data_IF_489376251552
#
_entry.id   IF_489376251552
#
_cell.length_a   1.000
_cell.length_b   1.000
_cell.length_c   1.000
_cell.angle_alpha   90.00
_cell.angle_beta   90.00
_cell.angle_gamma   90.00
#
_symmetry.space_group_name_H-M   'P 1'
#
loop_
_entity.id
_entity.type
_entity.pdbx_description
1 polymer ?
#
# COMPACT_ATOMS: atom_id res chain seq x y z
N UNK A 1 -74.96 -27.31 -27.85
CA UNK A 1 -75.64 -27.73 -27.37
C UNK A 1 -75.17 -27.90 -25.81
N UNK A 2 -76.42 -27.41 -24.80
CA UNK A 2 -75.80 -27.72 -23.35
C UNK A 2 -75.28 -26.49 -22.55
N UNK A 3 -75.93 -25.89 -22.20
CA UNK A 3 -74.86 -25.14 -20.80
C UNK A 3 -75.53 -26.06 -19.69
N UNK A 4 -74.15 -25.57 -18.43
CA UNK A 4 -74.19 -26.17 -17.12
C UNK A 4 -73.20 -25.66 -16.23
N UNK A 5 -73.51 -24.13 -15.77
CA UNK A 5 -74.18 -23.98 -14.41
C UNK A 5 -73.30 -23.81 -13.25
N UNK A 6 -72.33 -22.90 -13.13
CA UNK A 6 -72.36 -22.52 -11.67
C UNK A 6 -71.67 -23.04 -10.12
N UNK A 7 -71.30 -22.74 -9.31
CA UNK A 7 -71.43 -22.98 -7.86
C UNK A 7 -70.45 -24.04 -7.33
N UNK A 8 -70.26 -23.25 -5.88
CA UNK A 8 -69.64 -22.83 -4.98
C UNK A 8 -68.62 -22.95 -4.07
N UNK A 9 -67.68 -21.76 -4.01
CA UNK A 9 -67.22 -21.33 -2.68
C UNK A 9 -66.42 -22.64 -1.70
N UNK A 10 -65.66 -22.36 -0.94
CA UNK A 10 -65.42 -22.18 0.34
C UNK A 10 -64.35 -23.39 1.09
N UNK A 11 -63.55 -23.07 1.97
CA UNK A 11 -62.75 -21.67 2.79
C UNK A 11 -61.67 -22.65 3.06
N UNK A 12 -60.68 -21.44 3.22
CA UNK A 12 -59.10 -22.37 3.92
C UNK A 12 -57.88 -21.85 3.84
N UNK A 13 -57.91 -20.63 4.50
CA UNK A 13 -56.65 -19.75 5.05
C UNK A 13 -55.64 -19.39 4.36
N UNK A 14 -54.93 -18.11 3.65
CA UNK A 14 -54.33 -17.23 4.99
C UNK A 14 -53.46 -17.93 5.11
N UNK A 15 -51.88 -17.16 5.14
CA UNK A 15 -51.40 -15.78 4.70
C UNK A 15 -49.79 -16.14 4.41
N UNK A 16 -49.16 -15.02 3.61
CA UNK A 16 -49.29 -13.86 3.43
C UNK A 16 -47.61 -13.65 2.64
N UNK A 17 -48.04 -12.92 1.68
CA UNK A 17 -46.21 -11.59 1.23
C UNK A 17 -44.89 -12.29 1.28
N UNK A 18 -44.00 -11.72 0.79
CA UNK A 18 -44.16 -10.89 0.02
C UNK A 18 -43.34 -11.16 -1.55
N UNK A 19 -43.37 -11.76 -2.49
CA UNK A 19 -43.09 -10.27 -3.36
C UNK A 19 -41.69 -9.46 -3.61
N UNK A 20 -41.32 -8.99 -4.99
CA UNK A 20 -39.94 -8.36 -4.74
C UNK A 20 -38.53 -8.93 -4.64
N UNK A 21 -38.13 -8.90 -6.10
CA UNK A 21 -36.92 -8.44 -6.80
C UNK A 21 -35.76 -8.11 -6.25
N UNK A 22 -35.20 -9.21 -6.82
CA UNK A 22 -33.36 -9.30 -7.11
C UNK A 22 -32.59 -8.27 -7.27
N UNK A 23 -33.20 -6.46 -6.43
CA UNK A 23 -32.05 -5.33 -6.25
C UNK A 23 -30.92 -5.60 -5.97
N UNK A 24 -29.78 -5.38 -6.68
CA UNK A 24 -28.44 -5.00 -6.23
C UNK A 24 -28.16 -4.55 -4.80
N UNK A 25 -27.06 -5.44 -4.48
CA UNK A 25 -26.18 -5.45 -3.02
C UNK A 25 -26.09 -3.72 -3.12
N UNK A 26 -26.16 -2.97 -2.83
CA UNK A 26 -25.46 -1.54 -2.61
C UNK A 26 -24.85 -1.80 -0.85
N UNK A 27 -23.40 -1.57 -1.06
CA UNK A 27 -22.89 -0.91 -0.41
C UNK A 27 -23.32 -0.92 1.53
N UNK A 28 -23.04 -1.74 1.76
CA UNK A 28 -23.00 -1.78 3.49
C UNK A 28 -21.36 -2.10 4.16
N UNK A 29 -20.18 -1.87 4.00
CA UNK A 29 -19.57 -1.97 5.22
C UNK A 29 -18.26 -0.83 5.11
N UNK A 30 -19.13 0.42 5.30
CA UNK A 30 -18.79 1.62 5.92
C UNK A 30 -17.76 1.40 7.17
N UNK A 31 -16.48 2.01 6.36
CA UNK A 31 -15.69 2.38 8.02
C UNK A 31 -15.44 1.92 8.83
N UNK A 32 -14.71 1.01 9.29
CA UNK A 32 -14.34 1.04 10.46
C UNK A 32 -12.80 1.64 9.93
N UNK A 33 -12.97 3.02 10.19
CA UNK A 33 -11.42 3.95 10.60
C UNK A 33 -11.03 3.09 11.98
N UNK A 34 -10.54 2.46 11.85
CA UNK A 34 -9.16 2.00 13.06
C UNK A 34 -8.58 3.28 12.79
N UNK A 35 -8.74 4.10 14.53
CA UNK A 35 -7.61 5.68 14.53
C UNK A 35 -5.88 5.05 14.08
N UNK A 36 -5.70 5.92 13.63
CA UNK A 36 -4.12 5.38 13.40
C UNK A 36 -3.45 5.21 14.48
N UNK A 37 -3.26 4.06 15.06
CA UNK A 37 -2.52 4.03 16.30
C UNK A 37 -0.94 4.39 16.92
N UNK A 38 -1.29 5.40 17.69
CA UNK A 38 0.15 5.89 18.26
C UNK A 38 1.07 5.04 19.23
N UNK A 39 1.09 3.98 18.75
CA UNK A 39 2.59 3.32 19.31
C UNK A 39 3.61 3.00 18.49
N UNK A 40 4.07 4.22 19.63
CA UNK A 40 5.71 4.23 18.98
C UNK A 40 6.71 3.47 19.33
N UNK A 41 5.98 1.73 20.11
CA UNK A 41 6.86 0.79 20.85
C UNK A 41 7.34 -0.23 19.36
N UNK A 42 6.64 0.23 18.45
CA UNK A 42 6.52 -0.85 17.22
C UNK A 42 7.79 -0.41 16.25
N UNK A 43 8.49 0.38 17.01
CA UNK A 43 9.94 1.36 16.17
C UNK A 43 10.92 0.72 16.43
N UNK A 44 11.71 0.09 16.23
CA UNK A 44 13.05 -0.74 16.76
C UNK A 44 14.22 0.61 16.95
N UNK A 45 15.14 0.95 17.39
CA UNK A 45 16.19 1.58 17.37
C UNK A 45 16.95 1.37 16.89
N UNK A 46 17.28 0.25 15.90
CA UNK A 46 18.18 0.10 14.65
C UNK A 46 17.92 0.74 13.91
N UNK A 47 16.36 0.46 13.17
CA UNK A 47 15.70 0.92 12.26
C UNK A 47 16.35 2.88 12.35
N UNK A 48 15.58 3.55 13.77
CA UNK A 48 15.84 4.83 14.09
C UNK A 48 17.02 5.25 13.12
N UNK A 49 18.19 4.56 13.91
CA UNK A 49 19.91 4.89 13.87
C UNK A 49 19.63 4.91 12.09
N UNK A 50 19.28 4.06 11.30
CA UNK A 50 19.56 3.83 10.21
C UNK A 50 18.79 5.18 9.54
N UNK A 51 17.57 5.78 9.86
CA UNK A 51 16.62 6.98 9.21
C UNK A 51 17.46 8.01 10.08
N UNK A 52 18.58 8.03 10.49
CA UNK A 52 19.22 9.37 10.96
C UNK A 52 20.52 9.35 10.30
N UNK A 53 21.10 8.07 9.85
CA UNK A 53 21.78 7.86 8.69
C UNK A 53 21.64 8.21 7.16
N UNK A 54 19.92 8.16 7.43
CA UNK A 54 19.70 8.37 5.92
C UNK A 54 19.44 9.96 5.75
N UNK A 55 19.21 10.88 6.85
CA UNK A 55 19.16 12.04 7.38
C UNK A 55 20.15 12.49 6.85
N UNK A 56 21.07 12.12 7.22
CA UNK A 56 22.49 12.75 7.10
C UNK A 56 23.30 12.89 5.72
N UNK A 57 23.05 11.56 4.80
CA UNK A 57 22.91 11.13 3.29
C UNK A 57 22.16 12.46 2.47
N UNK A 58 21.02 12.67 2.80
CA UNK A 58 20.09 13.46 2.04
C UNK A 58 20.43 14.92 3.06
N UNK A 59 21.17 15.01 3.62
CA UNK A 59 21.49 16.42 4.12
C UNK A 59 22.59 16.66 3.27
N UNK A 60 23.62 15.78 2.62
CA UNK A 60 24.78 15.38 2.02
C UNK A 60 24.86 15.77 0.36
N UNK A 61 23.95 14.76 0.07
CA UNK A 61 23.36 14.79 -1.45
C UNK A 61 22.44 15.23 -1.98
N UNK A 62 21.20 15.74 -1.35
CA UNK A 62 20.05 16.17 -1.50
C UNK A 62 18.95 15.64 -1.95
N UNK A 63 19.15 13.71 -2.07
CA UNK A 63 18.22 12.64 -2.11
C UNK A 63 18.71 11.58 -1.78
N UNK A 64 17.48 10.96 -1.74
CA UNK A 64 18.07 9.59 -0.79
C UNK A 64 17.84 8.19 -1.62
N UNK A 65 19.04 8.54 -2.95
CA UNK A 65 19.49 7.98 -4.05
C UNK A 65 20.85 7.15 -3.88
N UNK A 66 21.03 6.46 -2.59
CA UNK A 66 22.26 5.56 -2.25
C UNK A 66 22.78 4.82 -3.26
N UNK A 67 24.17 4.94 -3.81
CA UNK A 67 24.96 4.17 -4.48
C UNK A 67 24.88 2.73 -3.90
N UNK A 68 25.18 1.59 -5.09
CA UNK A 68 25.45 0.26 -4.65
C UNK A 68 26.81 0.36 -3.82
N UNK A 69 27.58 0.69 -4.41
CA UNK A 69 29.16 0.58 -3.55
C UNK A 69 29.36 1.95 -2.76
N UNK A 70 28.38 2.12 -1.89
CA UNK A 70 28.54 3.29 -1.06
C UNK A 70 29.60 3.11 0.06
N UNK A 71 31.11 3.61 0.08
CA UNK A 71 31.95 2.88 0.70
C UNK A 71 32.39 3.81 1.85
N UNK A 72 31.35 4.81 1.96
CA UNK A 72 31.53 5.74 3.12
C UNK A 72 30.61 5.03 4.51
N UNK A 73 29.28 4.46 3.74
CA UNK A 73 28.63 3.62 4.73
C UNK A 73 27.90 2.57 3.80
N UNK A 74 28.84 1.50 3.81
CA UNK A 74 28.32 0.01 3.08
C UNK A 74 26.64 -0.73 3.69
N UNK A 75 26.22 0.24 5.01
CA UNK A 75 25.36 -0.54 6.01
C UNK A 75 24.54 -0.01 5.11
N UNK A 76 24.27 1.20 5.18
CA UNK A 76 23.23 2.96 4.66
C UNK A 76 22.82 1.98 3.19
N UNK A 77 23.56 1.89 2.26
CA UNK A 77 23.47 1.12 0.86
C UNK A 77 23.14 -0.32 1.18
N UNK A 78 23.07 -1.18 1.67
CA UNK A 78 22.80 -2.21 1.84
C UNK A 78 21.28 -2.62 2.63
N UNK A 79 20.77 -1.45 3.85
CA UNK A 79 19.88 -1.09 4.12
C UNK A 79 18.52 -0.51 3.28
N UNK A 80 19.30 0.46 2.28
CA UNK A 80 18.54 1.10 1.46
C UNK A 80 18.11 -0.22 0.30
N UNK A 81 18.73 -1.11 0.38
CA UNK A 81 18.05 -2.51 -0.53
C UNK A 81 17.04 -3.21 -0.34
N UNK A 82 17.39 -3.39 1.54
CA UNK A 82 16.38 -4.37 2.67
C UNK A 82 15.14 -3.68 2.31
N UNK A 83 15.22 -2.38 2.83
CA UNK A 83 13.86 -1.31 2.31
C UNK A 83 12.88 -1.84 1.29
N UNK A 84 13.40 -1.71 0.02
CA UNK A 84 12.32 -2.32 -1.41
C UNK A 84 11.80 -3.59 -0.91
N UNK A 85 12.80 -4.58 -0.67
CA UNK A 85 12.08 -6.31 -0.34
C UNK A 85 11.45 -6.30 0.47
N UNK A 86 11.67 -5.13 1.91
CA UNK A 86 10.53 -5.51 3.12
C UNK A 86 9.42 -5.00 2.94
N UNK A 87 9.40 -3.48 1.70
CA UNK A 87 8.17 -2.76 1.00
C UNK A 87 7.34 -3.55 0.07
N UNK A 88 8.19 -4.46 -0.95
CA UNK A 88 7.28 -5.81 -1.23
C UNK A 88 6.41 -6.32 -0.99
N UNK A 89 7.42 -6.86 0.34
CA UNK A 89 6.97 -8.16 1.21
C UNK A 89 5.55 -8.01 2.23
N UNK A 90 5.71 -6.38 3.09
CA UNK A 90 4.65 -5.76 3.47
C UNK A 90 3.51 -5.85 2.68
N UNK A 91 3.45 -5.45 1.54
CA UNK A 91 2.34 -5.32 0.67
C UNK A 91 1.91 -6.78 0.03
N UNK A 92 2.51 -7.52 0.22
CA UNK A 92 2.42 -8.96 -0.43
C UNK A 92 1.71 -10.08 0.86
N UNK A 93 1.56 -9.14 2.33
CA UNK A 93 1.02 -9.96 3.55
C UNK A 93 1.97 -11.00 3.82
N UNK A 94 3.67 -10.92 3.19
CA UNK A 94 4.55 -11.98 3.79
C UNK A 94 5.10 -10.75 4.77
N UNK A 95 6.11 -12.20 5.64
CA UNK A 95 6.93 -11.80 6.67
C UNK A 95 8.05 -10.71 6.28
N UNK A 96 7.64 -9.07 6.90
CA UNK A 96 8.55 -8.09 6.84
C UNK A 96 9.31 -7.31 7.81
N UNK A 97 9.82 -6.45 7.89
CA UNK A 97 10.45 -6.04 8.97
C UNK A 97 10.18 -4.59 8.81
N UNK A 98 9.35 -4.19 8.13
CA UNK A 98 8.52 -2.72 7.89
C UNK A 98 7.12 -3.20 8.83
N UNK A 99 6.40 -1.98 8.74
CA UNK A 99 4.99 -1.87 9.55
C UNK A 99 4.90 -0.58 9.24
N UNK A 100 3.34 -0.07 9.17
CA UNK A 100 3.07 1.34 8.84
C UNK A 100 3.91 2.24 9.67
N UNK A 101 3.78 2.33 10.66
CA UNK A 101 5.15 2.90 11.69
C UNK A 101 5.89 3.39 11.10
N UNK A 102 7.13 2.82 10.33
CA UNK A 102 8.03 2.68 10.04
C UNK A 102 7.90 3.34 8.49
N UNK A 103 6.77 2.97 7.71
CA UNK A 103 6.85 3.55 6.88
C UNK A 103 6.24 5.12 6.64
N UNK A 104 5.34 5.31 7.71
CA UNK A 104 5.17 6.54 7.91
C UNK A 104 6.21 7.49 7.76
N UNK A 105 7.12 6.86 8.84
CA UNK A 105 8.76 7.63 8.98
C UNK A 105 9.66 7.63 7.94
N UNK A 106 9.74 6.65 7.04
CA UNK A 106 10.28 7.12 5.72
C UNK A 106 9.30 8.33 4.68
N UNK A 107 8.10 8.04 4.89
CA UNK A 107 6.82 8.90 3.62
C UNK A 107 7.03 10.30 4.60
N UNK A 108 7.44 10.70 5.83
CA UNK A 108 7.33 12.05 6.29
C UNK A 108 9.23 12.19 5.74
N UNK A 109 10.28 11.35 5.59
CA UNK A 109 11.17 11.91 5.77
C UNK A 109 11.42 12.59 3.74
N UNK A 110 10.42 12.02 3.11
CA UNK A 110 9.95 12.41 1.44
C UNK A 110 11.21 11.10 1.15
N UNK A 111 11.17 9.82 1.49
CA UNK A 111 11.83 8.70 0.66
C UNK A 111 11.55 8.40 -0.21
N UNK A 112 11.81 8.47 -1.19
CA UNK A 112 11.57 8.52 -2.67
C UNK A 112 11.93 6.60 -2.58
N UNK A 113 10.34 6.18 -3.28
CA UNK A 113 10.68 4.25 -3.19
C UNK A 113 10.75 3.87 -4.20
N UNK A 114 10.59 4.91 -5.59
CA UNK A 114 10.71 4.66 -7.14
C UNK A 114 12.23 4.03 -7.20
N UNK A 115 12.44 3.16 -7.99
CA UNK A 115 14.22 2.78 -8.55
C UNK A 115 14.18 3.50 -9.39
N UNK A 116 14.47 4.63 -9.52
CA UNK A 116 14.44 5.37 -10.75
C UNK A 116 16.28 5.59 -11.03
N UNK A 117 16.75 4.81 -10.80
CA UNK A 117 18.31 4.66 -10.36
C UNK A 117 18.49 4.55 -11.33
N UNK A 118 18.33 3.41 -12.77
CA UNK A 118 18.60 2.99 -13.81
C UNK A 118 18.06 4.51 -14.93
N UNK A 119 17.02 5.20 -14.93
CA UNK A 119 16.45 6.19 -15.63
C UNK A 119 17.93 7.40 -15.50
N UNK A 120 18.29 7.86 -14.08
CA UNK A 120 19.08 8.68 -13.51
C UNK A 120 20.32 8.37 -14.35
N UNK A 121 21.00 6.96 -14.21
CA UNK A 121 22.09 6.59 -14.95
C UNK A 121 22.20 7.28 -16.37
N UNK A 122 20.85 6.55 -17.30
CA UNK A 122 20.48 6.46 -18.51
C UNK A 122 20.62 8.04 -19.04
N UNK A 123 20.05 9.10 -18.24
CA UNK A 123 20.06 10.60 -18.38
C UNK A 123 21.49 11.05 -17.88
N UNK A 124 22.83 10.57 -16.94
CA UNK A 124 23.53 11.07 -16.97
C UNK A 124 24.62 10.67 -18.01
N UNK A 125 24.34 8.94 -18.65
CA UNK A 125 25.12 8.17 -19.83
C UNK A 125 24.86 9.48 -20.98
N UNK A 126 23.91 9.95 -21.41
CA UNK A 126 22.71 10.50 -22.34
C UNK A 126 23.90 11.72 -22.45
N UNK A 127 23.80 12.64 -20.91
CA UNK A 127 24.30 14.12 -21.02
C UNK A 127 25.86 14.47 -21.47
N UNK A 128 26.75 13.04 -20.54
CA UNK A 128 28.16 12.73 -20.94
C UNK A 128 28.53 12.70 -22.54
N UNK A 129 27.78 11.89 -23.19
CA UNK A 129 28.04 11.52 -24.85
C UNK A 129 27.36 12.57 -25.53
N UNK A 130 26.49 13.42 -24.94
CA UNK A 130 26.15 14.93 -26.18
C UNK A 130 27.45 16.09 -25.60
N UNK A 131 28.06 15.58 -24.15
CA UNK A 131 29.26 16.52 -24.01
C UNK A 131 30.44 16.58 -24.67
N UNK A 132 30.98 14.97 -24.90
CA UNK A 132 31.98 14.56 -24.96
C UNK A 132 31.87 13.33 -26.36
N UNK A 133 30.47 13.12 -27.10
CA UNK A 133 30.74 12.01 -28.35
C UNK A 133 30.03 12.85 -29.55
#
# INVERSE_FOLDING_TARGET
GVEIAVSDNSNGKRSSEDALDSRTQHEQHAAKKAKPSENTDDVDPAFLAMVEELKAYIAQHGDCIIPMEYAQNPRLSRWNFDLRDNRRWFHQGKGSNLNEAKLKILDDLGYNWDDMRWLDMYVRLKNYKAQFG
#
